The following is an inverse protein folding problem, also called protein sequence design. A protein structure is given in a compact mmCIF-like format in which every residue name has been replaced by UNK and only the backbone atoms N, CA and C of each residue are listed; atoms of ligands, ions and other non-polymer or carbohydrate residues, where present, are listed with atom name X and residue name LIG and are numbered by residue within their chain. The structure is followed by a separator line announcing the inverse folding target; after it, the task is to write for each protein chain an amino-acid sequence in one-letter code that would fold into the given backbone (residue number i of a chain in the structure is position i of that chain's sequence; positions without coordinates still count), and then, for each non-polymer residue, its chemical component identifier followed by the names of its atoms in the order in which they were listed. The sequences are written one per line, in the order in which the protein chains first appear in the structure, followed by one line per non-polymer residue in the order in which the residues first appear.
data_IF_879406129667
#
_entry.id   IF_879406129667
#
_cell.length_a   1.000
_cell.length_b   1.000
_cell.length_c   1.000
_cell.angle_alpha   90.00
_cell.angle_beta   90.00
_cell.angle_gamma   90.00
#
_symmetry.space_group_name_H-M   'P 1'
#
loop_
_entity.id
_entity.type
_entity.pdbx_description
1 polymer ?
#
# COMPACT_ATOMS: atom_id res chain seq x y z
N UNK A 1 42.09 -38.62 56.59
CA UNK A 1 42.69 -37.66 55.59
C UNK A 1 42.14 -38.55 54.33
N UNK A 2 42.01 -38.02 53.41
CA UNK A 2 42.18 -38.08 51.99
C UNK A 2 40.92 -39.29 51.71
N UNK A 3 40.52 -39.61 50.26
CA UNK A 3 39.97 -38.25 49.15
C UNK A 3 38.63 -38.92 48.56
N UNK A 4 37.90 -38.48 48.64
CA UNK A 4 36.57 -38.60 48.27
C UNK A 4 36.43 -38.10 47.19
N UNK A 5 36.63 -38.30 45.86
CA UNK A 5 37.25 -36.75 45.12
C UNK A 5 37.05 -37.60 43.37
N UNK A 6 36.20 -37.32 42.58
CA UNK A 6 36.19 -37.20 41.22
C UNK A 6 36.89 -38.21 39.92
N UNK A 7 35.73 -39.21 40.07
CA UNK A 7 36.06 -40.16 38.94
C UNK A 7 34.78 -39.23 37.57
N UNK A 8 34.13 -38.01 37.49
CA UNK A 8 33.00 -37.87 36.51
C UNK A 8 33.15 -36.65 36.10
N UNK A 9 34.39 -36.43 35.50
CA UNK A 9 34.44 -34.89 34.87
C UNK A 9 34.99 -34.84 33.29
N UNK A 10 35.03 -36.27 32.77
CA UNK A 10 35.88 -36.58 31.58
C UNK A 10 35.31 -36.60 30.26
N UNK A 11 33.66 -36.81 30.42
CA UNK A 11 33.10 -37.21 29.38
C UNK A 11 31.77 -36.19 28.71
N UNK A 12 31.70 -35.15 29.37
CA UNK A 12 30.83 -34.08 29.95
C UNK A 12 31.93 -32.92 29.25
N UNK A 13 32.68 -33.24 28.08
CA UNK A 13 33.18 -32.17 27.51
C UNK A 13 33.18 -32.18 25.68
N UNK A 14 32.62 -32.95 25.03
CA UNK A 14 32.33 -33.19 23.86
C UNK A 14 30.80 -32.89 22.76
N UNK A 15 30.20 -32.75 24.02
CA UNK A 15 28.22 -32.50 23.52
C UNK A 15 28.33 -30.84 22.82
N UNK A 16 29.10 -30.30 23.29
CA UNK A 16 28.20 -28.71 23.70
C UNK A 16 29.12 -27.62 22.53
N UNK A 17 29.24 -28.48 21.54
CA UNK A 17 29.26 -27.54 20.03
C UNK A 17 28.54 -28.23 18.79
N UNK A 18 27.24 -28.48 19.28
CA UNK A 18 26.23 -28.49 18.27
C UNK A 18 26.00 -27.34 17.70
N UNK A 19 26.70 -26.52 16.72
CA UNK A 19 26.72 -25.35 16.02
C UNK A 19 25.52 -25.02 15.87
N UNK A 20 25.05 -23.63 16.62
CA UNK A 20 23.75 -22.95 16.35
C UNK A 20 24.24 -21.92 15.12
N UNK A 21 23.58 -22.55 14.15
CA UNK A 21 23.67 -22.27 12.30
C UNK A 21 22.21 -21.45 12.71
N UNK A 22 22.42 -19.88 13.46
CA UNK A 22 21.21 -19.15 13.21
C UNK A 22 21.33 -18.62 11.61
N UNK A 23 20.26 -18.84 10.65
CA UNK A 23 19.69 -18.83 9.70
C UNK A 23 19.10 -17.44 9.56
N UNK A 24 19.86 -16.24 9.03
CA UNK A 24 19.53 -15.09 9.24
C UNK A 24 18.25 -14.59 8.24
N UNK A 25 17.48 -14.40 9.21
CA UNK A 25 15.81 -14.45 8.17
C UNK A 25 15.61 -12.96 7.39
N UNK A 26 15.71 -13.33 6.42
CA UNK A 26 15.64 -11.65 5.68
C UNK A 26 14.08 -11.51 5.86
N UNK A 27 14.38 -10.35 6.33
CA UNK A 27 12.84 -9.28 7.07
C UNK A 27 12.19 -8.81 5.43
N UNK A 28 10.73 -8.71 5.79
CA UNK A 28 9.86 -8.41 4.56
C UNK A 28 9.92 -6.65 4.74
N UNK A 29 9.68 -5.93 3.32
CA UNK A 29 10.06 -4.56 3.52
C UNK A 29 8.54 -4.03 4.48
N UNK A 30 9.00 -2.59 4.95
CA UNK A 30 7.85 -2.07 5.39
C UNK A 30 7.08 -1.08 4.01
N UNK A 31 6.14 -1.06 4.00
CA UNK A 31 5.39 -0.53 3.15
C UNK A 31 4.44 0.83 3.75
N UNK A 32 4.71 2.08 3.03
CA UNK A 32 3.80 3.28 3.14
C UNK A 32 3.20 3.89 2.35
N UNK A 33 2.25 4.20 2.65
CA UNK A 33 1.07 4.46 1.44
C UNK A 33 0.51 6.12 2.12
N UNK A 34 0.65 6.98 1.18
CA UNK A 34 0.09 8.18 1.38
C UNK A 34 -0.62 9.16 0.20
N UNK A 35 -2.16 9.65 -0.09
CA UNK A 35 -2.93 9.43 1.40
C UNK A 35 -3.32 7.77 1.31
N UNK A 36 -4.01 7.41 2.56
CA UNK A 36 -4.77 5.94 2.67
C UNK A 36 -5.83 6.06 1.52
N UNK A 37 -6.48 7.12 1.32
CA UNK A 37 -8.05 7.51 1.15
C UNK A 37 -7.44 8.37 -0.57
N UNK A 38 -8.00 8.22 -1.46
CA UNK A 38 -7.63 9.05 -2.95
C UNK A 38 -9.02 9.52 -3.37
N UNK A 39 -9.14 11.06 -3.55
CA UNK A 39 -10.25 11.53 -4.12
C UNK A 39 -10.21 12.14 -5.55
N UNK A 40 -9.04 11.96 -5.87
CA UNK A 40 -8.22 12.07 -7.70
C UNK A 40 -7.58 11.04 -8.09
N UNK A 41 -8.06 9.23 -7.44
CA UNK A 41 -7.16 8.29 -7.64
C UNK A 41 -5.55 8.08 -8.36
N UNK A 42 -5.02 9.05 -7.11
CA UNK A 42 -3.59 9.17 -7.31
C UNK A 42 -2.84 8.81 -5.49
N UNK A 43 -1.82 8.05 -5.36
CA UNK A 43 -1.39 7.77 -4.49
C UNK A 43 0.58 7.65 -4.60
N UNK A 44 1.33 7.61 -3.12
CA UNK A 44 2.08 7.13 -3.17
C UNK A 44 2.65 5.89 -2.70
N UNK A 45 3.40 4.94 -3.38
CA UNK A 45 3.53 4.10 -2.53
C UNK A 45 5.04 4.13 -2.11
N UNK A 46 5.33 3.96 -1.07
CA UNK A 46 7.08 3.79 -0.90
C UNK A 46 7.30 3.05 0.31
N UNK A 47 8.53 2.36 0.46
CA UNK A 47 8.86 1.17 1.09
C UNK A 47 10.85 1.29 1.32
N UNK A 48 11.29 0.68 1.98
CA UNK A 48 12.16 0.57 3.09
C UNK A 48 12.99 -0.24 2.90
N UNK A 49 14.03 -0.28 1.62
CA UNK A 49 14.93 -1.02 0.81
C UNK A 49 16.45 -1.19 1.18
N UNK A 50 16.82 -1.94 1.58
CA UNK A 50 18.64 -1.81 1.78
C UNK A 50 19.27 -1.63 0.79
N UNK A 51 20.77 -1.38 1.20
CA UNK A 51 21.28 -0.99 -0.21
C UNK A 51 21.87 -2.30 -1.17
N UNK A 52 21.18 -1.96 -2.30
CA UNK A 52 21.78 -2.75 -3.65
C UNK A 52 20.51 -3.95 -3.61
N UNK A 53 19.91 -4.08 -2.66
CA UNK A 53 18.70 -5.08 -3.32
C UNK A 53 17.43 -4.28 -4.05
N UNK A 54 16.85 -5.23 -4.70
CA UNK A 54 15.91 -4.67 -5.15
C UNK A 54 14.35 -5.34 -4.73
N UNK A 55 13.34 -4.47 -5.07
CA UNK A 55 11.71 -4.74 -4.39
C UNK A 55 10.97 -5.53 -5.84
N UNK A 56 10.05 -6.06 -5.51
CA UNK A 56 8.94 -6.69 -5.69
C UNK A 56 7.97 -5.88 -5.61
N UNK A 57 6.78 -5.48 -6.18
CA UNK A 57 5.49 -4.66 -5.54
C UNK A 57 4.70 -5.47 -6.42
N UNK A 58 3.37 -5.90 -5.97
CA UNK A 58 2.12 -6.37 -6.55
C UNK A 58 0.81 -5.79 -5.98
N UNK A 59 -0.09 -5.50 -6.46
CA UNK A 59 -0.98 -5.06 -6.42
C UNK A 59 -2.25 -5.51 -7.05
N UNK A 60 -3.59 -6.03 -6.32
CA UNK A 60 -4.83 -6.57 -6.37
C UNK A 60 -6.37 -5.75 -5.79
N UNK A 61 -7.28 -6.64 -6.20
CA UNK A 61 -8.12 -5.74 -5.81
C UNK A 61 -9.04 -6.90 -4.60
N UNK A 62 -8.40 -7.95 -4.39
CA UNK A 62 -9.03 -8.45 -2.73
C UNK A 62 -7.77 -8.44 -2.09
N UNK A 63 -7.97 -8.58 -0.75
CA UNK A 63 -7.07 -8.54 0.36
C UNK A 63 -6.29 -9.86 0.64
N UNK A 64 -7.29 -11.16 0.09
CA UNK A 64 -6.42 -12.20 0.04
C UNK A 64 -5.18 -12.38 -1.22
N UNK A 65 -5.30 -11.38 -2.22
CA UNK A 65 -4.29 -11.37 -3.18
C UNK A 65 -4.80 -13.01 -4.23
N UNK A 66 -5.52 -13.18 -4.26
CA UNK A 66 -6.16 -14.32 -5.24
C UNK A 66 -6.03 -13.57 -6.57
N UNK A 67 -5.88 -12.62 -7.30
CA UNK A 67 -5.53 -12.16 -7.97
C UNK A 67 -4.65 -11.11 -8.28
N UNK A 68 -3.40 -11.33 -8.38
CA UNK A 68 -2.38 -10.36 -8.48
C UNK A 68 -1.85 -9.61 -9.64
N UNK A 69 -1.54 -8.44 -10.02
CA UNK A 69 -1.14 -7.57 -10.57
C UNK A 69 0.30 -6.89 -10.51
N UNK A 70 1.51 -7.04 -11.25
CA UNK A 70 2.60 -6.13 -10.78
C UNK A 70 2.35 -5.27 -11.13
N UNK A 71 3.35 -4.56 -10.23
CA UNK A 71 3.14 -3.51 -10.22
C UNK A 71 4.55 -2.69 -10.36
N UNK A 72 5.74 -3.03 -10.10
CA UNK A 72 6.98 -2.56 -9.99
C UNK A 72 8.09 -3.39 -9.20
N UNK A 73 9.17 -3.52 -9.90
CA UNK A 73 10.13 -4.34 -9.90
C UNK A 73 11.58 -3.84 -10.06
N UNK A 74 12.31 -3.41 -8.81
CA UNK A 74 13.86 -2.66 -9.18
C UNK A 74 14.25 -2.05 -7.58
N UNK A 75 15.05 -1.08 -7.83
CA UNK A 75 15.85 -0.74 -6.44
C UNK A 75 15.66 0.79 -5.94
N UNK A 76 14.32 1.33 -6.66
CA UNK A 76 13.66 2.51 -6.25
C UNK A 76 13.29 2.51 -5.02
N UNK A 77 12.43 3.24 -4.48
CA UNK A 77 12.15 3.14 -2.99
C UNK A 77 10.59 3.62 -2.94
N UNK A 78 10.04 4.20 -4.12
CA UNK A 78 8.79 4.22 -4.47
C UNK A 78 8.32 4.51 -5.56
N UNK A 79 6.51 4.59 -5.44
CA UNK A 79 6.28 4.49 -6.76
C UNK A 79 5.01 5.50 -6.67
N UNK A 80 4.73 6.11 -8.01
CA UNK A 80 3.31 7.05 -7.78
C UNK A 80 2.14 6.19 -8.63
N UNK A 81 1.47 6.12 -7.80
CA UNK A 81 0.22 5.81 -8.30
C UNK A 81 -0.82 6.71 -8.99
N UNK A 82 -1.58 6.20 -10.30
CA UNK A 82 -2.13 7.42 -10.49
C UNK A 82 -3.15 7.02 -11.87
N UNK A 83 -4.35 7.70 -11.96
CA UNK A 83 -5.49 6.93 -12.80
C UNK A 83 -6.01 5.62 -12.40
N UNK A 84 -6.08 5.47 -11.14
CA UNK A 84 -7.06 4.59 -10.06
C UNK A 84 -8.21 4.86 -10.42
N UNK A 85 -9.30 3.51 -11.11
CA UNK A 85 -10.46 4.12 -10.55
C UNK A 85 -11.32 3.88 -9.67
N UNK A 86 -12.25 4.10 -9.03
CA UNK A 86 -12.60 3.88 -7.59
C UNK A 86 -12.86 2.48 -7.27
N UNK A 87 -12.85 2.22 -6.06
CA UNK A 87 -11.92 0.46 -5.41
C UNK A 87 -11.33 0.50 -4.31
N UNK A 88 -11.35 -0.44 -3.61
CA UNK A 88 -10.17 -0.69 -2.98
C UNK A 88 -9.47 -1.70 -3.61
N UNK A 89 -7.86 -1.14 -3.42
CA UNK A 89 -6.50 -1.56 -3.82
C UNK A 89 -5.93 -2.04 -2.48
N UNK A 90 -5.12 -3.38 -2.90
CA UNK A 90 -4.05 -3.62 -1.67
C UNK A 90 -2.89 -4.10 -2.43
N UNK A 91 -1.92 -3.68 -1.57
CA UNK A 91 -0.80 -3.35 -1.93
C UNK A 91 0.34 -4.22 -1.06
N UNK A 92 1.24 -5.37 -1.74
CA UNK A 92 2.42 -6.09 -0.91
C UNK A 92 3.61 -5.83 -1.48
N UNK A 93 4.74 -5.62 -0.55
CA UNK A 93 6.37 -6.03 -1.45
C UNK A 93 6.90 -7.38 -0.76
N UNK A 94 8.24 -7.53 -1.25
CA UNK A 94 8.82 -8.78 -1.08
C UNK A 94 10.41 -7.84 -1.52
N UNK A 95 11.39 -8.02 -0.37
CA UNK A 95 13.00 -7.97 -0.89
C UNK A 95 13.66 -8.72 -1.15
N UNK A 96 14.02 -8.73 -2.69
CA UNK A 96 15.37 -9.72 -3.41
C UNK A 96 16.35 -9.14 -3.37
N UNK A 97 17.23 -9.98 -2.67
CA UNK A 97 18.66 -9.38 -2.09
C UNK A 97 19.91 -9.84 -3.59
N UNK A 98 20.89 -9.72 -2.92
CA UNK A 98 21.73 -9.78 -4.36
C UNK A 98 22.45 -11.38 -4.03
N UNK A 99 22.21 -11.45 -2.88
CA UNK A 99 22.98 -13.11 -2.65
C UNK A 99 22.09 -14.04 -3.44
N UNK A 100 20.84 -13.65 -3.52
CA UNK A 100 19.32 -14.74 -4.15
C UNK A 100 18.42 -14.56 -3.18
N UNK A 101 18.57 -14.28 -1.80
CA UNK A 101 17.28 -14.28 -0.60
C UNK A 101 16.90 -13.32 -1.09
N UNK A 102 15.28 -14.23 -0.84
CA UNK A 102 14.23 -13.70 -0.98
C UNK A 102 13.36 -13.50 0.67
N UNK A 103 13.00 -12.19 0.52
CA UNK A 103 11.83 -11.98 1.73
C UNK A 103 10.56 -12.51 1.96
N UNK A 104 9.59 -13.13 2.99
CA UNK A 104 8.27 -13.49 3.14
C UNK A 104 8.04 -11.73 2.40
N UNK A 105 6.56 -11.73 1.76
CA UNK A 105 5.88 -10.74 1.31
C UNK A 105 5.54 -9.86 2.88
N UNK A 106 5.80 -8.61 2.98
CA UNK A 106 5.63 -7.67 4.13
C UNK A 106 3.83 -7.70 3.95
N UNK A 107 3.31 -6.97 4.74
CA UNK A 107 2.36 -6.47 5.67
C UNK A 107 1.96 -5.83 4.46
N UNK A 108 0.69 -6.00 4.49
CA UNK A 108 -0.36 -5.10 2.93
C UNK A 108 -0.92 -4.16 3.58
N UNK A 109 -0.51 -2.63 2.55
CA UNK A 109 -1.10 -1.27 3.12
C UNK A 109 -2.57 -1.41 1.82
N UNK A 110 -3.53 -0.96 2.10
CA UNK A 110 -4.42 -0.62 1.99
C UNK A 110 -4.87 0.95 1.10
N UNK A 111 -5.54 1.26 -0.61
CA UNK A 111 -5.84 2.20 -0.54
C UNK A 111 -7.68 2.49 -1.04
N UNK A 112 -8.00 3.38 -0.50
CA UNK A 112 -9.56 3.85 -1.18
C UNK A 112 -9.57 4.83 -2.01
N UNK A 113 -10.25 4.66 -2.91
CA UNK A 113 -10.25 5.23 -3.48
C UNK A 113 -12.00 5.51 -4.16
N UNK A 114 -11.81 7.03 -3.98
CA UNK A 114 -13.65 7.42 -4.06
C UNK A 114 -13.98 9.06 -4.97
N UNK A 115 -13.67 8.78 -6.37
CA UNK A 115 -13.49 10.06 -6.78
C UNK A 115 -15.09 10.92 -6.13
N UNK A 116 -14.71 12.21 -6.24
CA UNK A 116 -15.88 13.09 -5.54
C UNK A 116 -16.71 12.80 -6.83
N UNK A 117 -18.44 12.72 -6.58
CA UNK A 117 -19.31 12.57 -7.14
C UNK A 117 -19.53 13.75 -8.24
N UNK A 118 -19.39 13.75 -9.40
CA UNK A 118 -20.01 14.70 -10.52
C UNK A 118 -21.44 14.85 -10.20
N UNK A 119 -22.61 14.50 -9.60
CA UNK A 119 -23.22 14.51 -9.10
C UNK A 119 -23.69 15.66 -8.30
N UNK A 120 -22.39 16.12 -7.55
CA UNK A 120 -22.78 17.43 -6.54
C UNK A 120 -22.62 18.64 -7.53
N UNK A 121 -21.82 18.66 -8.55
CA UNK A 121 -21.51 20.22 -9.06
C UNK A 121 -22.14 20.06 -10.23
N UNK A 122 -23.00 18.69 -10.61
CA UNK A 122 -24.34 18.59 -11.33
C UNK A 122 -25.67 18.93 -10.65
N UNK A 123 -25.65 19.06 -9.54
CA UNK A 123 -26.84 19.48 -8.64
C UNK A 123 -26.56 21.30 -8.64
N UNK A 124 -25.43 21.55 -8.41
CA UNK A 124 -25.46 22.91 -8.62
C UNK A 124 -25.77 23.69 -9.99
N UNK A 125 -25.18 23.28 -10.77
CA UNK A 125 -25.37 23.75 -12.13
C UNK A 125 -26.80 23.98 -12.69
N UNK A 126 -27.58 22.56 -12.12
CA UNK A 126 -28.88 22.17 -12.19
C UNK A 126 -29.56 23.74 -11.25
N UNK A 127 -29.36 23.49 -9.86
CA UNK A 127 -29.97 24.67 -9.17
C UNK A 127 -29.97 26.17 -10.13
N UNK A 128 -28.47 26.45 -10.61
CA UNK A 128 -28.46 27.82 -11.25
C UNK A 128 -28.87 27.77 -12.44
N UNK A 129 -29.20 26.44 -13.40
CA UNK A 129 -30.15 26.98 -14.40
C UNK A 129 -31.31 27.38 -14.28
N UNK A 130 -32.17 26.58 -13.15
CA UNK A 130 -33.66 26.91 -12.44
C UNK A 130 -33.45 28.36 -12.26
N UNK A 131 -33.03 29.01 -11.72
CA UNK A 131 -32.91 30.08 -11.34
C UNK A 131 -32.94 31.25 -12.33
N UNK A 132 -31.59 31.17 -13.18
CA UNK A 132 -31.87 31.52 -14.22
C UNK A 132 -33.22 31.63 -15.66
N UNK A 133 -33.79 30.66 -15.44
CA UNK A 133 -35.01 30.36 -16.09
C UNK A 133 -35.69 31.01 -15.86
N UNK A 134 -36.49 31.25 -14.65
CA UNK A 134 -37.08 31.94 -13.67
C UNK A 134 -37.04 33.27 -13.61
N UNK A 135 -35.61 33.60 -13.79
CA UNK A 135 -35.13 35.44 -14.06
C UNK A 135 -35.76 35.88 -15.39
N UNK A 136 -35.27 34.75 -16.28
CA UNK A 136 -35.91 35.01 -17.84
C UNK A 136 -37.04 34.99 -17.99
N UNK A 137 -37.69 34.03 -17.24
CA UNK A 137 -39.36 33.98 -17.53
C UNK A 137 -39.89 35.06 -16.96
N UNK A 138 -39.52 35.82 -15.27
CA UNK A 138 -39.77 36.78 -14.95
C UNK A 138 -39.67 37.78 -15.78
N UNK A 139 -38.78 38.49 -16.54
CA UNK A 139 -38.31 39.60 -17.93
C UNK A 139 -39.36 39.56 -18.61
N UNK A 140 -39.39 38.18 -19.45
CA UNK A 140 -40.42 38.31 -20.40
C UNK A 140 -41.60 38.64 -20.07
N UNK A 141 -42.62 37.45 -19.27
CA UNK A 141 -43.71 38.14 -18.31
C UNK A 141 -43.91 39.38 -18.40
N UNK A 142 -42.86 40.10 -17.33
CA UNK A 142 -43.18 41.67 -17.17
C UNK A 142 -43.26 42.18 -18.47
N UNK A 143 -42.21 42.25 -19.75
CA UNK A 143 -42.50 43.23 -20.41
C UNK A 143 -43.83 43.14 -21.62
N UNK A 144 -44.34 41.80 -21.29
CA UNK A 144 -46.00 41.25 -22.13
C UNK A 144 -47.01 41.92 -21.65
N UNK A 145 -46.85 42.43 -19.65
CA UNK A 145 -47.53 43.14 -19.19
C UNK A 145 -47.93 44.58 -19.60
N UNK A 146 -46.98 45.21 -20.29
CA UNK A 146 -47.22 46.39 -20.62
C UNK A 146 -46.94 46.74 -21.36
N UNK A 147 -47.29 46.19 -22.81
CA UNK A 147 -48.31 46.14 -23.90
C UNK A 147 -49.52 46.00 -23.84
#
# INVERSE_FOLDING_TARGET
MQNAGRHLSGQILVCLFLGLFAASAVSAPLLSLAPAQSTDGKATLSWELPEGASVEVESSLDDRFVNVVPLYQGSDRSTVLTGLSDGSYHFRARIMHQNGAISPWGEPVSLLVEHHSLVKAVSFFVIGAVVFVATLLLIILGARREQ
#
